data_IF_966932883697
#
_entry.id   IF_966932883697
#
_cell.length_a   1.000
_cell.length_b   1.000
_cell.length_c   1.000
_cell.angle_alpha   90.00
_cell.angle_beta   90.00
_cell.angle_gamma   90.00
#
_symmetry.space_group_name_H-M   'P 1'
#
loop_
_entity.id
_entity.type
_entity.pdbx_description
1 polymer ?
#
# COMPACT_ATOMS: atom_id res chain seq x y z
N UNK A 1 -16.29 -14.15 -16.35
CA UNK A 1 -14.84 -14.62 -16.14
C UNK A 1 -14.09 -13.89 -16.93
N UNK A 2 -12.75 -13.35 -16.24
CA UNK A 2 -11.79 -12.42 -17.37
C UNK A 2 -10.88 -13.64 -17.71
N UNK A 3 -10.31 -13.18 -18.78
CA UNK A 3 -8.96 -14.17 -19.19
C UNK A 3 -7.73 -14.00 -19.02
N UNK A 4 -8.08 -12.22 -18.65
CA UNK A 4 -6.89 -11.37 -18.01
C UNK A 4 -6.90 -10.64 -16.69
N UNK A 5 -5.64 -9.88 -16.12
CA UNK A 5 -5.80 -8.87 -14.88
C UNK A 5 -4.68 -8.23 -15.12
N UNK A 6 -5.46 -7.53 -16.47
CA UNK A 6 -3.78 -6.37 -16.47
C UNK A 6 -4.28 -5.08 -15.73
N UNK A 7 -5.35 -5.08 -15.03
CA UNK A 7 -6.19 -3.79 -14.89
C UNK A 7 -5.45 -4.03 -12.89
N UNK A 8 -5.27 -5.45 -12.71
CA UNK A 8 -4.51 -5.78 -11.32
C UNK A 8 -6.25 -5.07 -10.36
N UNK A 9 -6.84 -5.92 -10.78
CA UNK A 9 -8.39 -6.45 -10.09
C UNK A 9 -8.97 -4.41 -9.63
N UNK A 10 -8.34 -3.30 -10.35
CA UNK A 10 -9.31 -2.25 -10.60
C UNK A 10 -9.44 -1.82 -11.84
N UNK A 11 -10.69 -1.55 -12.23
CA UNK A 11 -11.62 -0.88 -13.22
C UNK A 11 -12.34 0.53 -12.50
N UNK A 12 -12.32 1.53 -13.61
CA UNK A 12 -12.70 3.17 -13.02
C UNK A 12 -12.75 2.78 -11.75
N UNK A 13 -11.70 3.05 -11.05
CA UNK A 13 -11.60 3.13 -9.07
C UNK A 13 -12.52 2.30 -8.39
N UNK A 14 -12.66 1.29 -8.69
CA UNK A 14 -13.70 0.28 -8.02
C UNK A 14 -13.47 -1.34 -8.44
N UNK A 15 -13.34 -2.31 -7.18
CA UNK A 15 -12.71 -3.72 -7.53
C UNK A 15 -13.48 -4.25 -8.47
N UNK A 16 -13.24 -4.96 -9.27
CA UNK A 16 -13.80 -5.65 -10.56
C UNK A 16 -14.23 -7.09 -10.05
N UNK A 17 -13.20 -7.57 -8.87
CA UNK A 17 -13.68 -9.19 -8.72
C UNK A 17 -12.41 -10.15 -9.00
N UNK A 18 -11.82 -9.51 -9.57
CA UNK A 18 -9.74 -10.17 -10.09
C UNK A 18 -9.04 -9.97 -8.52
N UNK A 19 -8.27 -10.52 -8.31
CA UNK A 19 -6.93 -9.91 -7.52
C UNK A 19 -6.21 -9.14 -7.54
N UNK A 20 -6.32 -7.84 -6.46
CA UNK A 20 -5.89 -6.51 -6.54
C UNK A 20 -4.40 -7.07 -6.93
N UNK A 21 -3.68 -6.09 -7.65
CA UNK A 21 -2.05 -6.43 -7.73
C UNK A 21 -1.75 -4.85 -7.68
N UNK A 22 -1.07 -4.67 -6.92
CA UNK A 22 -0.01 -3.51 -6.36
C UNK A 22 1.51 -3.63 -6.54
N UNK A 23 2.00 -2.56 -7.19
CA UNK A 23 3.28 -2.82 -7.70
C UNK A 23 3.91 -1.39 -6.71
N UNK A 24 5.36 -1.12 -5.82
CA UNK A 24 5.71 -0.47 -5.38
C UNK A 24 7.19 -0.26 -5.75
N UNK A 25 7.69 0.89 -6.12
CA UNK A 25 8.78 1.51 -6.30
C UNK A 25 9.27 1.90 -5.09
N UNK A 26 10.64 1.05 -4.00
CA UNK A 26 11.01 1.52 -2.84
C UNK A 26 12.95 2.27 -3.66
N UNK A 27 13.23 3.21 -3.52
CA UNK A 27 14.33 3.87 -3.41
C UNK A 27 15.52 3.18 -2.33
N UNK A 28 16.54 3.06 -2.66
CA UNK A 28 17.65 2.71 -1.52
C UNK A 28 17.49 3.78 -0.45
N UNK A 29 17.09 3.63 0.79
CA UNK A 29 17.26 4.31 1.53
C UNK A 29 17.85 4.95 2.77
N UNK A 30 19.13 4.00 2.77
CA UNK A 30 20.24 3.65 3.56
C UNK A 30 21.20 4.97 2.48
N UNK A 31 22.29 5.93 3.35
CA UNK A 31 22.98 6.67 3.24
C UNK A 31 24.33 6.31 3.28
N UNK A 32 24.82 6.13 2.13
CA UNK A 32 26.21 5.13 1.47
C UNK A 32 27.52 5.37 3.13
N UNK A 33 28.21 4.33 3.47
CA UNK A 33 29.29 4.69 4.22
C UNK A 33 30.38 5.48 3.59
N UNK A 34 30.83 5.35 2.04
CA UNK A 34 31.01 6.57 1.79
C UNK A 34 30.20 7.64 1.19
N UNK A 35 30.38 8.36 2.32
CA UNK A 35 29.57 10.06 1.78
C UNK A 35 29.34 10.37 0.44
N UNK A 36 27.98 10.82 0.48
CA UNK A 36 27.92 11.91 -0.76
C UNK A 36 27.86 13.49 0.06
N UNK A 37 28.65 13.85 -1.14
CA UNK A 37 28.87 15.36 -1.08
C UNK A 37 27.31 16.02 -0.51
N UNK A 38 27.15 16.98 0.59
CA UNK A 38 26.18 17.56 0.71
C UNK A 38 26.52 18.74 1.51
N UNK A 39 25.66 19.77 2.06
CA UNK A 39 25.69 20.99 2.74
C UNK A 39 25.26 21.07 3.87
N UNK A 40 26.05 22.32 5.06
CA UNK A 40 25.44 22.39 5.94
C UNK A 40 24.82 23.60 6.59
N UNK A 41 23.31 23.22 6.63
CA UNK A 41 22.27 24.27 6.48
C UNK A 41 22.59 25.57 7.33
N UNK A 42 23.37 25.25 8.33
CA UNK A 42 23.70 26.47 8.86
C UNK A 42 24.98 27.44 8.68
N UNK A 43 26.07 26.75 8.50
CA UNK A 43 27.27 27.42 7.64
C UNK A 43 27.07 27.88 6.06
N UNK A 44 26.65 27.28 5.39
CA UNK A 44 26.55 27.31 3.90
C UNK A 44 27.59 26.54 3.56
N UNK A 45 28.41 26.35 4.05
CA UNK A 45 29.17 24.99 3.12
C UNK A 45 29.61 23.92 3.15
N UNK A 46 30.29 23.53 2.17
CA UNK A 46 30.52 21.97 1.84
C UNK A 46 30.70 21.11 2.76
N UNK A 47 29.47 19.91 2.93
CA UNK A 47 29.96 18.82 4.41
C UNK A 47 29.46 17.40 3.73
N UNK A 48 29.76 16.75 4.34
CA UNK A 48 29.42 15.10 3.69
C UNK A 48 28.25 14.89 4.44
N UNK A 49 27.23 13.87 3.84
CA UNK A 49 26.28 13.38 4.04
C UNK A 49 26.42 12.68 5.05
N UNK A 50 25.70 12.54 6.07
CA UNK A 50 25.20 11.85 7.29
C UNK A 50 24.63 10.52 7.56
N UNK A 51 25.39 9.56 8.34
CA UNK A 51 25.24 8.38 8.16
C UNK A 51 24.41 7.90 9.19
N UNK A 52 23.28 7.62 8.87
CA UNK A 52 22.11 7.10 9.67
C UNK A 52 21.30 5.56 10.22
N UNK A 53 21.67 4.98 9.16
CA UNK A 53 21.12 3.07 9.36
C UNK A 53 22.55 2.78 8.24
N UNK A 54 22.09 1.02 8.58
CA UNK A 54 23.31 0.01 8.27
C UNK A 54 22.67 -0.65 7.22
N UNK A 55 21.81 -1.13 7.37
CA UNK A 55 21.20 -1.54 6.39
C UNK A 55 21.84 -1.63 4.92
N UNK A 56 21.58 -2.43 4.07
CA UNK A 56 21.87 -2.96 2.56
C UNK A 56 20.71 -2.92 1.63
N UNK A 57 19.61 -3.24 2.12
CA UNK A 57 18.42 -3.48 1.64
C UNK A 57 17.38 -3.55 2.49
N UNK A 58 16.20 -2.65 2.55
CA UNK A 58 14.90 -2.95 3.24
C UNK A 58 13.77 -3.12 2.50
N UNK A 59 14.10 -4.05 1.38
CA UNK A 59 12.41 -4.26 0.38
C UNK A 59 11.49 -5.08 1.30
N UNK A 60 12.43 -6.27 2.02
CA UNK A 60 11.23 -7.26 2.90
C UNK A 60 10.78 -6.68 3.41
N UNK A 61 11.12 -5.93 4.51
CA UNK A 61 9.92 -5.10 5.34
C UNK A 61 9.31 -4.26 4.62
N UNK A 62 9.95 -3.11 3.64
CA UNK A 62 8.63 -2.55 2.93
C UNK A 62 7.37 -3.17 2.25
N UNK A 63 7.64 -4.40 1.83
CA UNK A 63 6.64 -5.70 1.55
C UNK A 63 5.22 -5.57 2.41
N UNK A 64 6.22 -5.87 3.85
CA UNK A 64 4.98 -5.88 4.70
C UNK A 64 4.25 -4.58 5.30
N UNK A 65 5.04 -3.38 5.15
CA UNK A 65 4.49 -1.88 5.42
C UNK A 65 3.65 -2.00 3.84
N UNK A 66 3.84 -2.27 2.87
CA UNK A 66 2.73 -1.71 1.83
C UNK A 66 1.81 -2.80 2.07
N UNK A 67 1.60 -4.27 2.26
CA UNK A 67 0.63 -4.95 2.58
C UNK A 67 -0.44 -4.25 3.58
N UNK A 68 0.32 -3.95 4.76
CA UNK A 68 -0.56 -3.46 5.97
C UNK A 68 -1.11 -1.72 5.42
N UNK A 69 -0.63 -1.09 4.36
CA UNK A 69 -1.41 -0.14 4.16
C UNK A 69 -2.41 0.04 3.40
N UNK A 70 -2.38 -1.15 2.15
CA UNK A 70 -3.44 -1.84 0.93
C UNK A 70 -4.55 -1.89 2.54
N UNK A 71 -3.98 -2.59 3.58
CA UNK A 71 -5.47 -3.65 4.41
C UNK A 71 -5.60 -2.73 4.70
N UNK A 72 -5.13 -1.83 4.99
CA UNK A 72 -5.77 -0.69 6.22
C UNK A 72 -6.83 0.05 4.72
N UNK A 73 -6.51 0.38 4.22
CA UNK A 73 -7.33 0.89 2.46
C UNK A 73 -8.27 0.66 2.06
N UNK A 74 -8.38 -0.95 2.09
CA UNK A 74 -9.39 -1.65 1.71
C UNK A 74 -10.62 -1.96 3.19
N UNK A 75 -10.04 -1.49 3.95
CA UNK A 75 -10.67 -2.24 5.67
C UNK A 75 -11.89 -0.58 5.19
N UNK A 76 -10.99 0.70 5.04
CA UNK A 76 -11.48 1.66 5.14
C UNK A 76 -13.07 1.53 4.38
N UNK A 77 -12.71 1.15 2.26
CA UNK A 77 -13.55 1.10 1.38
C UNK A 77 -14.64 0.09 2.18
N UNK A 78 -14.14 -0.89 2.79
CA UNK A 78 -15.10 -2.19 3.18
C UNK A 78 -16.46 -1.07 4.20
N UNK A 79 -15.84 -0.77 5.46
CA UNK A 79 -16.38 0.49 6.23
C UNK A 79 -17.35 1.11 5.50
N UNK A 80 -16.99 2.03 4.54
CA UNK A 80 -17.68 3.42 3.82
C UNK A 80 -18.99 2.37 2.94
N UNK A 81 -18.51 1.11 2.44
CA UNK A 81 -19.46 0.89 1.84
C UNK A 81 -20.57 -0.46 2.16
N UNK A 82 -20.32 -0.79 3.30
CA UNK A 82 -21.41 -1.62 4.45
C UNK A 82 -21.58 -1.32 5.67
N UNK A 83 -21.08 -0.05 6.60
CA UNK A 83 -21.01 0.59 7.72
C UNK A 83 -19.80 -0.27 8.62
N UNK A 84 -19.63 0.24 9.77
CA UNK A 84 -18.57 -0.13 10.99
C UNK A 84 -19.12 -0.16 12.13
N UNK A 85 -20.49 -0.19 12.52
CA UNK A 85 -20.85 -0.31 14.13
C UNK A 85 -20.27 -2.03 15.05
N UNK A 86 -20.77 -2.40 14.43
CA UNK A 86 -20.19 -4.55 14.95
C UNK A 86 -19.94 -5.07 13.04
N UNK A 87 -19.26 -6.04 13.60
CA UNK A 87 -18.75 -6.97 12.50
C UNK A 87 -19.70 -7.91 12.21
N UNK A 88 -21.05 -8.16 12.97
CA UNK A 88 -22.04 -9.05 12.78
C UNK A 88 -22.92 -8.19 11.37
N UNK A 89 -22.80 -7.15 11.96
CA UNK A 89 -24.07 -6.05 11.07
C UNK A 89 -23.45 -5.99 9.48
N UNK A 90 -22.53 -5.87 9.74
CA UNK A 90 -21.71 -5.37 8.29
C UNK A 90 -21.36 -6.87 7.75
N UNK A 91 -20.81 -8.20 8.42
CA UNK A 91 -21.28 -9.47 7.59
C UNK A 91 -22.78 -9.62 7.08
N UNK A 92 -23.97 -9.18 7.74
CA UNK A 92 -25.16 -9.32 7.00
C UNK A 92 -25.31 -8.81 5.87
N UNK A 93 -25.02 -7.17 5.59
CA UNK A 93 -24.93 -6.35 5.05
C UNK A 93 -24.05 -6.99 3.33
N UNK A 94 -22.90 -7.64 4.05
CA UNK A 94 -22.06 -7.91 2.75
C UNK A 94 -22.63 -9.11 2.27
N UNK A 95 -23.16 -9.89 2.87
CA UNK A 95 -23.69 -11.43 2.17
C UNK A 95 -24.22 -11.48 1.46
N UNK A 96 -25.95 -10.27 2.05
CA UNK A 96 -26.37 -9.99 1.00
C UNK A 96 -26.10 -9.09 0.21
N UNK A 97 -25.47 -8.64 -0.13
CA UNK A 97 -24.47 -7.85 -1.08
C UNK A 97 -23.96 -8.86 -2.18
N UNK A 98 -23.19 -10.01 -1.69
CA UNK A 98 -23.32 -10.72 -2.80
C UNK A 98 -24.36 -11.48 -3.47
N UNK A 99 -25.02 -12.07 -2.24
CA UNK A 99 -26.63 -12.85 -2.86
C UNK A 99 -27.03 -11.77 -4.39
N UNK A 100 -27.23 -10.69 -3.73
CA UNK A 100 -27.99 -10.02 -4.74
C UNK A 100 -26.93 -10.11 -6.08
N UNK A 101 -25.81 -9.48 -6.18
CA UNK A 101 -24.78 -9.52 -6.82
C UNK A 101 -24.58 -11.12 -8.15
N UNK A 102 -25.16 -12.03 -7.04
CA UNK A 102 -24.38 -13.18 -7.79
C UNK A 102 -26.42 -13.40 -8.71
N UNK A 103 -27.22 -13.28 -8.15
CA UNK A 103 -28.71 -13.59 -8.24
C UNK A 103 -28.95 -12.92 -9.76
N UNK A 104 -28.23 -11.80 -10.52
CA UNK A 104 -27.50 -11.28 -11.33
C UNK A 104 -26.92 -12.13 -12.54
#
# INVERSE_FOLDING_TARGET
VRPTNNAGGLEAGMTNGQPLIIRAAKKPISTLRKPLESINLATKEPENAAYERSDVCALAAAGIIVEAVVAFTIATSFVDKFGGDSLTEMKSRYDEYLRLARAR
#
